data_IF_989467900098
#
_entry.id   IF_989467900098
#
_cell.length_a   1.000
_cell.length_b   1.000
_cell.length_c   1.000
_cell.angle_alpha   90.00
_cell.angle_beta   90.00
_cell.angle_gamma   90.00
#
_symmetry.space_group_name_H-M   'P 1'
#
loop_
_entity.id
_entity.type
_entity.pdbx_description
1 polymer ?
#
# COMPACT_ATOMS: atom_id res chain seq x y z
N UNK A 1 58.48 2.32 -29.03
CA UNK A 1 58.40 1.03 -28.22
C UNK A 1 57.77 2.37 -26.79
N UNK A 2 58.66 3.35 -26.62
CA UNK A 2 58.51 4.40 -25.00
C UNK A 2 56.95 5.08 -25.54
N UNK A 3 56.91 5.54 -26.61
CA UNK A 3 56.04 6.82 -27.58
C UNK A 3 54.79 5.97 -27.85
N UNK A 4 54.66 4.56 -27.68
CA UNK A 4 53.07 3.90 -27.80
C UNK A 4 52.90 3.37 -26.60
N UNK A 5 53.68 3.37 -25.95
CA UNK A 5 53.65 3.38 -24.28
C UNK A 5 52.57 4.59 -23.75
N UNK A 6 53.28 5.46 -24.10
CA UNK A 6 53.03 6.69 -23.49
C UNK A 6 51.59 6.90 -24.32
N UNK A 7 51.01 7.26 -25.38
CA UNK A 7 49.84 6.82 -26.16
C UNK A 7 48.68 6.10 -25.41
N UNK A 8 49.00 4.89 -25.00
CA UNK A 8 48.12 3.74 -24.52
C UNK A 8 47.84 4.73 -23.28
N UNK A 9 48.48 4.82 -22.35
CA UNK A 9 48.55 5.47 -21.00
C UNK A 9 47.75 6.59 -21.25
N UNK A 10 47.48 7.33 -22.23
CA UNK A 10 46.86 8.87 -22.04
C UNK A 10 45.53 8.37 -22.40
N UNK A 11 45.44 6.93 -23.14
CA UNK A 11 43.94 6.88 -23.76
C UNK A 11 43.17 5.90 -22.60
N UNK A 12 44.35 5.23 -21.54
CA UNK A 12 43.41 4.59 -20.60
C UNK A 12 43.05 5.26 -19.75
N UNK A 13 43.65 6.82 -19.25
CA UNK A 13 43.88 7.56 -18.38
C UNK A 13 42.11 8.67 -18.95
N UNK A 14 41.93 8.49 -20.02
CA UNK A 14 40.72 9.16 -20.55
C UNK A 14 39.37 7.99 -20.68
N UNK A 15 39.59 6.75 -20.68
CA UNK A 15 38.48 5.77 -20.57
C UNK A 15 38.59 5.44 -18.67
N UNK A 16 38.96 5.85 -17.87
CA UNK A 16 39.16 5.91 -16.80
C UNK A 16 38.36 7.05 -16.13
N UNK A 17 38.63 8.11 -16.98
CA UNK A 17 38.19 9.49 -16.25
C UNK A 17 36.36 9.44 -16.65
N UNK A 18 36.00 8.92 -18.31
CA UNK A 18 34.81 8.55 -18.62
C UNK A 18 34.20 7.40 -17.58
N UNK A 19 34.67 6.42 -16.96
CA UNK A 19 34.29 5.57 -16.61
C UNK A 19 33.64 6.09 -14.87
N UNK A 20 34.58 6.94 -14.75
CA UNK A 20 34.55 7.59 -13.43
C UNK A 20 33.07 8.51 -13.05
N UNK A 21 32.91 9.44 -14.31
CA UNK A 21 31.81 10.12 -14.60
C UNK A 21 30.78 9.18 -14.62
N UNK A 22 30.53 8.33 -14.96
CA UNK A 22 29.27 7.01 -15.98
C UNK A 22 29.11 6.41 -14.23
N UNK A 23 30.45 6.34 -13.38
CA UNK A 23 29.86 5.57 -12.13
C UNK A 23 29.07 6.49 -11.29
N UNK A 24 29.64 7.76 -11.14
CA UNK A 24 29.01 8.61 -9.88
C UNK A 24 28.07 8.93 -10.43
N UNK A 25 27.58 8.60 -11.64
CA UNK A 25 26.49 8.96 -12.27
C UNK A 25 24.95 8.27 -11.81
N UNK A 26 25.66 7.00 -11.93
CA UNK A 26 24.70 5.57 -11.41
C UNK A 26 24.50 5.38 -10.41
N UNK A 27 25.58 5.89 -9.58
CA UNK A 27 25.75 6.13 -7.88
C UNK A 27 24.39 7.07 -7.69
N UNK A 28 24.81 8.21 -8.38
CA UNK A 28 23.29 9.62 -7.77
C UNK A 28 21.91 8.67 -8.41
N UNK A 29 21.95 8.22 -8.77
CA UNK A 29 20.56 7.69 -9.66
C UNK A 29 20.19 6.46 -8.45
N UNK A 30 20.81 5.72 -8.51
CA UNK A 30 20.59 4.73 -7.75
C UNK A 30 20.22 4.85 -6.41
N UNK A 31 21.30 5.92 -5.80
CA UNK A 31 20.26 6.50 -4.07
C UNK A 31 19.15 7.12 -4.30
N UNK A 32 18.67 7.75 -5.55
CA UNK A 32 17.40 8.71 -6.01
C UNK A 32 16.55 7.31 -6.13
N UNK A 33 16.64 6.42 -6.52
CA UNK A 33 15.63 5.47 -6.59
C UNK A 33 15.77 4.67 -5.17
N UNK A 34 16.63 4.36 -4.46
CA UNK A 34 16.54 3.75 -3.26
C UNK A 34 15.68 4.94 -2.40
N UNK A 35 15.78 6.09 -2.17
CA UNK A 35 15.36 6.84 -1.30
C UNK A 35 13.81 6.99 -1.52
N UNK A 36 13.52 6.89 -3.06
CA UNK A 36 11.85 7.13 -3.53
C UNK A 36 10.95 5.54 -2.97
N UNK A 37 12.18 4.83 -3.37
CA UNK A 37 11.65 3.08 -2.80
C UNK A 37 10.81 3.05 -1.12
N UNK A 38 12.08 3.84 -0.79
CA UNK A 38 12.16 3.87 0.84
C UNK A 38 10.87 4.12 1.22
N UNK A 39 10.88 5.17 0.74
CA UNK A 39 9.32 6.86 1.18
C UNK A 39 8.25 6.01 0.77
N UNK A 40 8.48 5.29 -0.77
CA UNK A 40 7.00 4.53 -1.28
C UNK A 40 6.31 3.51 -0.34
N UNK A 41 7.40 2.31 0.19
CA UNK A 41 6.79 1.78 1.14
C UNK A 41 6.62 2.16 2.57
N UNK A 42 7.42 3.28 3.01
CA UNK A 42 6.64 3.98 4.27
C UNK A 42 4.88 4.28 3.84
N UNK A 43 5.25 4.84 3.01
CA UNK A 43 3.63 5.15 2.24
C UNK A 43 2.36 4.26 2.55
N UNK A 44 3.20 3.32 1.54
CA UNK A 44 2.28 1.71 1.35
C UNK A 44 1.89 1.48 3.08
N UNK A 45 2.65 1.31 3.56
CA UNK A 45 2.52 0.86 4.93
C UNK A 45 1.63 1.94 5.88
N UNK A 46 1.90 2.99 5.83
CA UNK A 46 1.14 3.89 6.68
C UNK A 46 -0.57 3.94 6.22
N UNK A 47 -0.74 3.81 4.36
CA UNK A 47 -1.92 3.19 4.06
C UNK A 47 -2.39 2.52 4.81
N UNK A 48 -1.54 1.15 5.12
CA UNK A 48 -2.46 0.07 5.01
C UNK A 48 -3.02 0.12 6.41
N UNK A 49 -1.98 0.54 7.48
CA UNK A 49 -2.97 0.33 8.87
C UNK A 49 -3.54 1.16 8.82
N UNK A 50 -3.85 2.63 7.89
CA UNK A 50 -5.47 3.45 8.44
C UNK A 50 -6.29 2.31 7.68
N UNK A 51 -6.33 1.62 6.51
CA UNK A 51 -7.49 0.27 6.16
C UNK A 51 -6.97 -0.35 6.94
N UNK A 52 -6.80 -1.23 7.77
CA UNK A 52 -7.02 -2.15 8.73
C UNK A 52 -7.94 -1.64 9.34
N UNK A 53 -7.46 -0.44 10.24
CA UNK A 53 -8.12 0.78 11.14
C UNK A 53 -9.97 0.61 10.58
N UNK A 54 -10.03 0.80 9.24
CA UNK A 54 -11.36 1.31 8.50
C UNK A 54 -11.75 -0.29 8.77
N UNK A 55 -11.18 -1.15 8.12
CA UNK A 55 -11.42 -2.61 8.40
C UNK A 55 -12.47 -3.33 9.72
N UNK A 56 -11.78 -2.72 10.91
CA UNK A 56 -12.22 -3.15 12.18
C UNK A 56 -13.33 -2.40 12.31
N UNK A 57 -13.24 -0.86 12.15
CA UNK A 57 -14.33 -0.19 12.09
C UNK A 57 -15.82 -1.19 11.39
N UNK A 58 -15.34 -1.08 9.88
CA UNK A 58 -16.59 -1.75 9.50
C UNK A 58 -17.26 -3.13 10.07
N UNK A 59 -16.14 -3.59 10.67
CA UNK A 59 -16.17 -5.22 11.11
C UNK A 59 -17.15 -5.02 12.29
N UNK A 60 -16.88 -3.60 13.26
CA UNK A 60 -17.51 -3.35 14.48
C UNK A 60 -19.42 -2.76 13.82
N UNK A 61 -19.41 -2.08 13.23
CA UNK A 61 -20.85 -1.43 12.12
C UNK A 61 -21.01 -2.95 12.07
N UNK A 62 -20.72 -4.15 11.33
CA UNK A 62 -21.62 -5.51 10.85
C UNK A 62 -22.36 -6.21 11.98
N UNK A 63 -21.27 -6.11 13.29
CA UNK A 63 -21.55 -6.72 14.65
C UNK A 63 -22.93 -6.11 15.42
N UNK A 64 -22.70 -4.56 15.42
CA UNK A 64 -23.71 -3.48 15.87
C UNK A 64 -24.95 -3.64 14.99
N UNK A 65 -25.11 -3.98 13.91
CA UNK A 65 -26.37 -4.01 12.42
C UNK A 65 -27.44 -5.53 12.98
N UNK A 66 -26.18 -6.62 13.17
CA UNK A 66 -26.68 -7.59 13.25
C UNK A 66 -27.48 -7.66 14.48
N UNK A 67 -26.59 -7.23 16.26
CA UNK A 67 -27.56 -7.20 17.05
C UNK A 67 -28.40 -6.53 16.61
N UNK A 68 -28.43 -4.73 16.47
CA UNK A 68 -30.06 -4.55 16.37
C UNK A 68 -31.07 -5.04 15.50
N UNK A 69 -30.58 -5.79 14.59
CA UNK A 69 -31.33 -6.74 13.61
C UNK A 69 -31.92 -7.97 14.89
N UNK A 70 -31.36 -8.04 15.31
CA UNK A 70 -31.90 -9.22 16.69
C UNK A 70 -33.33 -8.64 17.44
N UNK A 71 -32.61 -7.17 17.93
CA UNK A 71 -33.76 -6.51 18.94
C UNK A 71 -34.72 -5.64 17.86
N UNK A 72 -34.61 -5.83 17.02
CA UNK A 72 -36.07 -4.83 15.70
C UNK A 72 -36.43 -6.23 15.55
N UNK A 73 -36.50 -7.64 15.43
CA UNK A 73 -36.81 -8.84 15.19
C UNK A 73 -38.12 -8.85 16.17
N UNK A 74 -37.85 -8.13 17.58
CA UNK A 74 -38.97 -8.50 18.44
C UNK A 74 -39.98 -7.59 18.72
N UNK A 75 -39.40 -6.29 17.68
CA UNK A 75 -40.54 -5.26 17.41
C UNK A 75 -41.59 -5.72 16.81
N UNK A 76 -43.02 -5.31 16.65
CA UNK A 76 -44.19 -5.21 15.93
C UNK A 76 -43.79 -4.73 14.81
N UNK A 77 -44.23 -5.94 13.51
CA UNK A 77 -43.76 -5.12 12.35
C UNK A 77 -44.13 -3.78 11.28
N UNK A 78 -45.41 -3.00 11.56
CA UNK A 78 -45.45 -1.47 11.17
C UNK A 78 -44.96 -0.81 11.50
N UNK A 79 -44.06 -0.56 12.66
CA UNK A 79 -42.70 0.52 13.10
C UNK A 79 -41.53 -0.07 13.19
N UNK A 80 -40.85 -1.54 13.15
CA UNK A 80 -39.92 -1.82 12.63
C UNK A 80 -39.65 -2.19 11.32
N UNK A 81 -40.27 -2.35 10.32
CA UNK A 81 -40.01 -2.44 8.77
C UNK A 81 -38.95 -2.20 8.49
N UNK A 82 -38.95 -0.46 8.22
CA UNK A 82 -38.39 0.51 7.79
C UNK A 82 -37.11 0.57 8.69
N UNK A 83 -36.71 0.15 9.69
CA UNK A 83 -35.45 -0.06 10.38
C UNK A 83 -34.83 -1.07 9.78
N UNK A 84 -35.43 -2.26 9.90
CA UNK A 84 -35.24 -3.79 9.30
C UNK A 84 -34.37 -3.70 7.95
N UNK A 85 -35.17 -2.74 7.18
CA UNK A 85 -34.30 -2.91 5.67
C UNK A 85 -33.17 -1.67 5.69
N UNK A 86 -33.27 -0.31 6.64
CA UNK A 86 -32.32 0.34 6.67
C UNK A 86 -30.58 -0.71 7.22
N UNK A 87 -31.11 -0.93 8.56
CA UNK A 87 -30.15 -2.02 9.15
C UNK A 87 -29.36 -3.21 8.31
N UNK A 88 -30.24 -4.00 7.59
CA UNK A 88 -29.94 -4.90 6.64
C UNK A 88 -29.42 -4.41 5.51
N UNK A 89 -29.63 -3.23 4.76
CA UNK A 89 -28.43 -2.59 3.52
C UNK A 89 -27.42 -1.70 4.37
N UNK A 90 -27.20 -1.39 5.36
CA UNK A 90 -26.35 -0.62 6.21
C UNK A 90 -25.10 -1.58 6.37
N UNK A 91 -25.51 -3.21 7.25
CA UNK A 91 -24.73 -4.98 7.41
C UNK A 91 -24.55 -5.07 5.90
N UNK A 92 -25.02 -4.97 4.92
CA UNK A 92 -24.71 -5.40 3.66
C UNK A 92 -23.39 -4.47 2.88
N UNK A 93 -23.85 -3.27 3.03
CA UNK A 93 -22.49 -2.43 2.43
C UNK A 93 -21.27 -2.41 3.27
N UNK A 94 -21.34 -2.17 4.85
CA UNK A 94 -20.22 -2.65 5.89
C UNK A 94 -19.20 -3.54 5.32
N UNK A 95 -20.13 -5.06 5.35
CA UNK A 95 -19.85 -6.46 4.57
C UNK A 95 -18.75 -6.02 3.46
N UNK A 96 -19.33 -5.30 2.01
CA UNK A 96 -19.02 -5.36 0.74
C UNK A 96 -17.81 -4.34 1.09
N UNK A 97 -17.39 -3.25 1.48
CA UNK A 97 -16.43 -2.42 1.92
C UNK A 97 -15.49 -2.86 2.79
N UNK A 98 -15.68 -3.59 3.27
CA UNK A 98 -15.00 -5.00 4.51
C UNK A 98 -14.18 -5.63 3.48
N UNK A 99 -14.80 -6.32 2.85
CA UNK A 99 -14.55 -7.26 1.88
C UNK A 99 -13.39 -6.64 0.88
N UNK A 100 -13.71 -5.52 0.07
CA UNK A 100 -12.72 -4.77 -0.93
C UNK A 100 -11.80 -4.50 -0.13
N UNK A 101 -11.48 -3.98 1.19
CA UNK A 101 -10.45 -3.33 1.88
C UNK A 101 -9.37 -4.24 2.23
N UNK A 102 -9.96 -5.63 2.75
CA UNK A 102 -9.52 -6.56 3.02
C UNK A 102 -8.64 -7.02 1.46
N UNK A 103 -9.16 -6.67 0.70
CA UNK A 103 -7.75 -7.46 -0.64
C UNK A 103 -6.92 -6.34 -1.07
N UNK A 104 -7.37 -5.26 -0.57
CA UNK A 104 -6.36 -4.03 -0.99
C UNK A 104 -4.94 -4.53 -0.18
N UNK A 105 -5.57 -4.66 1.13
CA UNK A 105 -4.52 -4.66 2.23
C UNK A 105 -3.79 -6.37 1.93
N UNK A 106 -4.17 -6.98 1.27
CA UNK A 106 -3.24 -7.99 0.43
C UNK A 106 -2.58 -8.11 -0.23
N UNK A 107 -3.34 -6.88 -1.40
CA UNK A 107 -2.07 -6.82 -2.50
C UNK A 107 -1.23 -6.25 -1.53
N UNK A 108 -0.96 -5.21 -0.62
CA UNK A 108 0.08 -4.42 0.49
C UNK A 108 1.00 -5.39 1.00
N UNK A 109 0.42 -6.59 1.04
CA UNK A 109 1.31 -7.96 2.32
C UNK A 109 2.19 -8.46 1.47
N UNK A 110 1.82 -8.87 -0.33
CA UNK A 110 1.92 -9.55 -0.96
C UNK A 110 3.21 -8.66 -1.88
N UNK A 111 3.15 -7.73 -1.38
CA UNK A 111 4.37 -6.52 -2.30
C UNK A 111 5.59 -6.76 -0.81
N UNK A 112 5.74 -7.86 0.21
CA UNK A 112 6.55 -7.65 0.72
C UNK A 112 6.48 -6.58 1.78
N UNK A 113 5.42 -5.87 2.04
CA UNK A 113 5.09 -4.89 3.07
C UNK A 113 4.56 -5.56 4.00
N UNK A 114 4.78 -5.28 5.11
CA UNK A 114 3.92 -5.98 6.17
C UNK A 114 3.20 -4.84 6.99
N UNK A 115 1.96 -4.61 7.28
CA UNK A 115 0.71 -3.78 7.43
C UNK A 115 0.13 -4.28 8.78
#
# INVERSE_FOLDING_TARGET
MLLEADAQVRELRKSIDVLKAESEKLEKSALQAEEKMIRGKTKLRQAGKQIRSVIRSAFLIEKQAAGLKDVLKELPRRDASSFRSRVSDLASEAMKERKFLTKEVTKINNRGISV
#
